data_IF_497193648105
#
_entry.id   IF_497193648105
#
_cell.length_a   1.000
_cell.length_b   1.000
_cell.length_c   1.000
_cell.angle_alpha   90.00
_cell.angle_beta   90.00
_cell.angle_gamma   90.00
#
_symmetry.space_group_name_H-M   'P 1'
#
loop_
_entity.id
_entity.type
_entity.pdbx_description
1 polymer ?
#
# COMPACT_ATOMS: atom_id res chain seq x y z
N UNK A 1 -17.84 -5.31 3.19
CA UNK A 1 -16.02 -4.74 3.41
C UNK A 1 -15.90 -5.50 4.34
N UNK A 2 -14.72 -6.49 4.69
CA UNK A 2 -13.46 -7.48 4.67
C UNK A 2 -12.49 -6.45 5.70
N UNK A 3 -11.65 -6.78 6.22
CA UNK A 3 -11.08 -6.54 7.56
C UNK A 3 -9.53 -7.48 8.12
N UNK A 4 -8.53 -7.47 8.00
CA UNK A 4 -7.42 -7.87 8.64
C UNK A 4 -7.01 -7.09 9.21
N UNK A 5 -6.52 -7.28 10.63
CA UNK A 5 -5.87 -6.52 11.53
C UNK A 5 -4.01 -7.36 12.16
N UNK A 6 -2.97 -7.18 11.74
CA UNK A 6 -1.84 -8.21 12.47
C UNK A 6 -1.11 -7.09 12.52
N UNK A 7 -1.01 -7.43 14.22
CA UNK A 7 0.52 -6.81 14.25
C UNK A 7 2.13 -6.46 13.46
N UNK A 8 2.48 -7.67 12.91
CA UNK A 8 3.77 -7.47 12.47
C UNK A 8 3.48 -8.83 11.29
N UNK A 9 3.88 -8.61 10.57
CA UNK A 9 4.36 -9.08 9.09
C UNK A 9 5.29 -9.60 8.42
N UNK A 10 5.80 -10.62 7.48
CA UNK A 10 6.65 -10.27 6.71
C UNK A 10 6.19 -9.95 5.36
N UNK A 11 4.70 -10.27 5.22
CA UNK A 11 4.34 -10.10 3.73
C UNK A 11 2.46 -10.06 4.00
N UNK A 12 2.11 -9.09 3.77
CA UNK A 12 0.48 -9.02 2.66
C UNK A 12 0.14 -8.96 2.00
N UNK A 13 -0.65 -9.65 1.49
CA UNK A 13 -1.02 -9.59 0.08
C UNK A 13 -2.78 -9.37 0.01
N UNK A 14 -3.14 -8.32 -0.28
CA UNK A 14 -4.48 -8.20 -0.69
C UNK A 14 -4.70 -8.34 -2.25
N UNK A 15 -5.90 -9.29 -2.65
CA UNK A 15 -6.52 -9.24 -3.99
C UNK A 15 -8.09 -9.70 -3.33
N UNK A 16 -8.85 -8.05 -4.56
CA UNK A 16 -10.25 -8.03 -4.31
C UNK A 16 -10.07 -6.58 -4.05
N UNK A 17 -11.25 -5.90 -3.38
CA UNK A 17 -11.78 -4.67 -3.52
C UNK A 17 -12.20 -4.28 -2.02
N UNK A 18 -12.26 -3.35 -1.43
CA UNK A 18 -12.81 -2.65 -0.52
C UNK A 18 -12.52 -3.82 0.45
N UNK A 19 -11.16 -3.72 0.91
CA UNK A 19 -10.54 -4.34 2.02
C UNK A 19 -10.11 -3.17 2.98
N UNK A 20 -9.80 -3.46 4.39
CA UNK A 20 -9.21 -2.56 5.22
C UNK A 20 -8.07 -3.33 5.95
N UNK A 21 -6.72 -2.84 6.13
CA UNK A 21 -5.69 -3.48 6.70
C UNK A 21 -5.27 -2.94 7.42
N UNK A 22 -5.09 -2.85 8.37
CA UNK A 22 -4.19 -2.64 10.04
C UNK A 22 -2.89 -3.54 10.31
N UNK A 23 -1.69 -2.51 10.36
CA UNK A 23 -0.37 -3.22 10.36
C UNK A 23 0.38 -2.32 11.09
N UNK A 24 1.31 -2.33 11.77
CA UNK A 24 2.63 -1.76 12.58
C UNK A 24 3.53 -2.09 11.92
N UNK A 25 4.49 -3.59 11.39
CA UNK A 25 5.60 -3.54 11.14
C UNK A 25 5.54 -4.74 9.56
N UNK A 26 5.62 -4.39 8.53
CA UNK A 26 5.44 -4.83 6.80
C UNK A 26 7.05 -4.84 6.30
N UNK A 27 7.37 -6.15 6.21
CA UNK A 27 8.29 -6.29 5.04
C UNK A 27 7.48 -5.78 3.65
N UNK A 28 7.16 -6.82 3.28
CA UNK A 28 6.22 -6.26 1.91
C UNK A 28 4.74 -6.53 1.45
N UNK A 29 4.34 -5.14 1.09
CA UNK A 29 2.92 -5.04 0.77
C UNK A 29 2.53 -5.71 -1.00
N UNK A 30 1.66 -6.37 -1.15
CA UNK A 30 1.07 -6.37 -2.60
C UNK A 30 -0.25 -6.13 -2.93
N UNK A 31 -0.94 -5.48 -3.48
CA UNK A 31 -2.15 -4.56 -3.51
C UNK A 31 -2.53 -4.91 -5.49
N UNK A 32 -3.29 -6.11 -5.37
CA UNK A 32 -4.42 -6.29 -6.70
C UNK A 32 -5.82 -6.17 -6.24
N UNK A 33 -6.22 -5.35 -6.87
CA UNK A 33 -7.90 -4.98 -7.05
C UNK A 33 -7.97 -3.41 -6.79
N UNK A 34 -8.68 -3.14 -6.19
CA UNK A 34 -9.32 -1.51 -6.00
C UNK A 34 -10.34 -1.16 -4.86
N UNK A 35 -10.38 0.07 -4.88
CA UNK A 35 -10.66 0.75 -3.26
C UNK A 35 -10.16 0.24 -1.87
N UNK A 36 -8.80 -0.30 -1.57
CA UNK A 36 -8.64 -1.05 -1.25
C UNK A 36 -7.70 0.39 0.49
N UNK A 37 -8.47 -0.08 1.83
CA UNK A 37 -7.84 0.77 2.39
C UNK A 37 -6.49 0.40 3.27
N UNK A 38 -5.39 1.06 3.15
CA UNK A 38 -4.69 0.26 4.32
C UNK A 38 -3.58 1.06 4.98
N UNK A 39 -3.78 1.41 6.55
CA UNK A 39 -3.09 2.03 7.32
C UNK A 39 -2.23 0.96 8.43
N UNK A 40 -0.58 1.79 7.97
CA UNK A 40 0.51 0.88 7.80
C UNK A 40 1.39 1.60 9.15
N UNK A 41 2.21 1.15 9.74
CA UNK A 41 3.19 2.33 10.70
C UNK A 41 4.76 2.05 9.60
N UNK A 42 5.26 1.12 9.59
CA UNK A 42 6.70 0.92 9.36
C UNK A 42 6.33 -0.30 7.81
N UNK A 43 6.50 0.18 6.30
CA UNK A 43 6.66 -0.94 5.38
C UNK A 43 8.06 -0.78 4.81
N UNK A 44 8.80 -2.03 4.43
CA UNK A 44 9.60 -1.70 3.51
C UNK A 44 9.45 -1.39 2.07
N UNK A 45 8.35 -2.25 1.75
CA UNK A 45 8.12 -2.17 0.21
C UNK A 45 6.74 -2.07 -0.04
N UNK A 46 6.23 -1.36 -0.86
CA UNK A 46 4.97 -1.17 -0.79
C UNK A 46 4.50 -1.57 -2.79
N UNK A 47 3.90 -2.45 -3.11
CA UNK A 47 3.77 -3.13 -4.33
C UNK A 47 2.20 -3.19 -5.04
N UNK A 48 1.95 -1.95 -5.80
CA UNK A 48 0.58 -2.18 -6.00
C UNK A 48 0.21 -1.88 -7.56
N UNK A 49 -0.24 -3.23 -8.02
CA UNK A 49 -0.89 -3.05 -9.34
C UNK A 49 -2.59 -2.45 -9.83
N UNK A 50 -2.88 -2.66 -8.56
CA UNK A 50 -4.27 -2.22 -8.85
C UNK A 50 -4.87 -0.85 -9.00
N UNK A 51 -6.18 -0.30 -8.59
CA UNK A 51 -6.54 1.38 -9.02
C UNK A 51 -6.79 1.79 -7.85
N UNK A 52 -7.11 2.73 -7.74
CA UNK A 52 -7.80 3.57 -6.39
C UNK A 52 -7.24 2.84 -5.21
N UNK A 53 -6.16 2.81 -4.98
CA UNK A 53 -6.11 2.12 -3.17
C UNK A 53 -5.34 3.15 -2.71
N UNK A 54 -5.83 3.23 -1.64
CA UNK A 54 -5.09 3.90 -0.49
C UNK A 54 -4.19 3.52 0.49
N UNK A 55 -2.90 3.95 0.68
CA UNK A 55 -2.14 4.04 1.36
C UNK A 55 -1.61 4.93 2.35
N UNK A 56 -2.09 4.71 3.82
CA UNK A 56 -1.15 5.42 4.65
C UNK A 56 -0.49 5.33 5.56
N UNK A 57 0.84 5.38 5.73
CA UNK A 57 2.13 5.05 6.47
C UNK A 57 2.67 6.15 7.52
N UNK A 58 3.37 5.11 8.36
CA UNK A 58 4.60 6.73 8.55
C UNK A 58 5.72 6.53 7.82
N UNK A 59 6.08 5.46 7.66
CA UNK A 59 7.59 4.78 7.19
C UNK A 59 7.31 3.86 6.20
N UNK A 60 7.73 4.58 4.37
CA UNK A 60 7.63 3.87 3.50
C UNK A 60 9.46 4.09 2.71
N UNK A 61 10.10 2.63 3.13
CA UNK A 61 11.11 2.64 1.98
C UNK A 61 11.21 2.77 0.09
N UNK A 62 9.93 2.22 -0.08
CA UNK A 62 9.62 1.81 -1.70
C UNK A 62 8.56 1.65 -1.93
N UNK A 63 8.67 2.58 -3.21
CA UNK A 63 7.11 2.58 -3.83
C UNK A 63 7.19 1.96 -5.01
N UNK A 64 6.16 0.88 -5.55
CA UNK A 64 6.07 0.42 -6.90
C UNK A 64 4.52 0.58 -7.33
N UNK A 65 4.32 1.52 -8.23
CA UNK A 65 3.16 1.51 -8.97
C UNK A 65 2.82 0.90 -10.13
N UNK A 66 1.95 -0.32 -10.28
CA UNK A 66 1.62 -0.60 -11.96
C UNK A 66 0.34 -0.55 -12.26
N UNK A 67 -0.68 -0.64 -11.78
CA UNK A 67 -2.08 0.25 -11.96
C UNK A 67 -2.01 2.03 -11.68
N UNK A 68 -3.13 2.13 -11.43
CA UNK A 68 -3.52 3.96 -11.87
C UNK A 68 -4.52 4.67 -10.28
N UNK A 69 -4.56 5.76 -10.37
CA UNK A 69 -5.13 6.73 -9.11
C UNK A 69 -4.55 5.54 -8.28
N UNK A 70 -3.78 5.10 -7.83
CA UNK A 70 -3.41 4.75 -6.00
C UNK A 70 -2.40 6.17 -5.57
N UNK A 71 -3.00 6.03 -4.35
CA UNK A 71 -2.12 7.21 -2.82
C UNK A 71 -1.79 6.62 -1.86
N UNK A 72 -0.18 6.42 -1.99
CA UNK A 72 0.68 6.27 -0.56
C UNK A 72 0.65 7.40 -0.08
N UNK A 73 0.34 7.66 1.32
CA UNK A 73 0.88 8.65 1.77
C UNK A 73 1.34 8.65 3.12
N UNK A 74 3.05 8.26 3.24
CA UNK A 74 3.87 8.70 3.99
C UNK A 74 4.70 9.51 4.71
N UNK A 75 4.89 9.81 5.98
CA UNK A 75 5.41 10.88 6.45
C UNK A 75 7.30 11.08 5.88
N UNK A 76 7.73 9.50 5.53
CA UNK A 76 8.91 9.40 4.83
C UNK A 76 8.68 10.23 3.66
N UNK A 77 10.32 9.43 2.57
CA UNK A 77 10.43 10.07 1.44
C UNK A 77 10.95 8.90 0.56
N UNK A 78 10.07 7.86 0.55
CA UNK A 78 10.73 6.36 -0.61
C UNK A 78 10.79 6.75 -1.80
N UNK A 79 11.71 6.06 -2.27
CA UNK A 79 11.88 5.92 -3.84
C UNK A 79 10.97 5.16 -4.45
N UNK A 80 10.17 6.11 -5.69
CA UNK A 80 9.54 5.71 -6.31
C UNK A 80 9.47 5.31 -8.04
N UNK A 81 8.86 4.11 -7.96
CA UNK A 81 8.74 3.40 -9.60
C UNK A 81 7.57 3.20 -10.27
N UNK A 82 7.04 4.87 -10.32
CA UNK A 82 5.22 4.67 -11.01
C UNK A 82 5.83 3.88 -12.56
N UNK A 83 4.65 3.14 -13.52
CA UNK A 83 4.77 2.99 -14.72
C UNK A 83 3.09 3.05 -15.09
N UNK A 84 2.26 3.67 -13.87
CA UNK A 84 0.99 3.23 -13.97
C UNK A 84 0.69 4.82 -14.61
N UNK A 85 -0.30 5.29 -14.17
CA UNK A 85 -1.14 6.92 -14.37
C UNK A 85 -1.59 7.41 -13.50
N UNK A 86 -1.88 8.66 -12.66
CA UNK A 86 -2.86 9.03 -11.93
C UNK A 86 -2.41 9.04 -10.55
N UNK A 87 -1.04 7.85 -10.44
CA UNK A 87 -0.47 7.84 -8.90
C UNK A 87 -0.07 8.77 -8.14
N UNK A 88 0.47 8.64 -6.73
CA UNK A 88 0.31 9.79 -5.98
C UNK A 88 1.07 9.37 -4.74
N UNK A 89 2.25 9.90 -4.52
CA UNK A 89 3.08 9.48 -3.22
C UNK A 89 3.00 11.46 -2.94
N UNK A 90 2.09 11.29 -1.21
CA UNK A 90 2.16 12.55 -0.88
C UNK A 90 2.47 12.51 0.77
#
# INVERSE_FOLDING_TARGET
MAQCNVDAARSIRVEGSNFTVLNKQLGQLSVTGHDNTLNLTNVDRVNIQGNKNLVLAREVKQVRFSGNDNTVNPSSKPTLDDRGSGNQVM
#
